data_IF_913056341738
#
_entry.id   IF_913056341738
#
_cell.length_a   1.000
_cell.length_b   1.000
_cell.length_c   1.000
_cell.angle_alpha   90.00
_cell.angle_beta   90.00
_cell.angle_gamma   90.00
#
_symmetry.space_group_name_H-M   'P 1'
#
loop_
_entity.id
_entity.type
_entity.pdbx_description
1 polymer ?
#
# COMPACT_ATOMS: atom_id res chain seq x y z
N UNK A 1 3.73 26.09 -18.25
CA UNK A 1 3.47 24.93 -17.30
C UNK A 1 2.37 24.23 -17.42
N UNK A 2 2.07 23.13 -17.80
CA UNK A 2 1.20 23.00 -18.63
C UNK A 2 0.48 21.64 -17.01
N UNK A 3 -0.54 22.16 -16.41
CA UNK A 3 -1.67 21.72 -16.08
C UNK A 3 -1.91 20.60 -16.08
N UNK A 4 -1.78 19.75 -15.53
CA UNK A 4 -2.78 18.36 -16.02
C UNK A 4 -3.79 18.22 -14.96
N UNK A 5 -4.76 18.69 -15.67
CA UNK A 5 -6.08 18.57 -14.99
C UNK A 5 -6.38 16.94 -14.88
N UNK A 6 -6.40 16.32 -13.88
CA UNK A 6 -6.38 14.77 -13.64
C UNK A 6 -8.08 14.75 -13.29
N UNK A 7 -9.00 14.35 -14.62
CA UNK A 7 -10.05 13.96 -14.71
C UNK A 7 -10.68 12.86 -13.83
N UNK A 8 -11.13 13.65 -12.68
CA UNK A 8 -11.54 12.81 -11.62
C UNK A 8 -12.68 11.25 -11.45
N UNK A 9 -12.84 10.55 -13.18
CA UNK A 9 -13.52 9.79 -13.54
C UNK A 9 -12.83 9.10 -13.62
N UNK A 10 -11.31 8.53 -12.98
CA UNK A 10 -10.93 7.28 -13.19
C UNK A 10 -10.91 6.59 -11.72
N UNK A 11 -11.00 7.33 -10.42
CA UNK A 11 -11.16 6.72 -9.21
C UNK A 11 -12.59 6.00 -9.03
N UNK A 12 -13.47 5.42 -9.71
CA UNK A 12 -14.68 4.88 -9.58
C UNK A 12 -14.36 3.55 -9.41
N UNK A 13 -13.58 3.15 -10.19
CA UNK A 13 -13.02 1.49 -10.51
C UNK A 13 -12.53 0.45 -9.27
N UNK A 14 -12.06 1.50 -8.08
CA UNK A 14 -11.53 0.88 -7.30
C UNK A 14 -12.80 0.30 -6.06
N UNK A 15 -14.18 1.14 -6.54
CA UNK A 15 -15.49 0.41 -5.51
C UNK A 15 -15.61 -0.72 -5.61
N UNK A 16 -15.40 -1.63 -6.49
CA UNK A 16 -16.03 -3.26 -6.85
C UNK A 16 -14.78 -3.73 -6.10
N UNK A 17 -13.98 -3.57 -5.86
CA UNK A 17 -12.78 -4.25 -5.22
C UNK A 17 -12.44 -4.52 -3.51
N UNK A 18 -13.52 -3.79 -2.92
CA UNK A 18 -12.92 -3.93 -1.41
C UNK A 18 -14.43 -4.25 -0.97
N UNK A 19 -15.67 -4.81 -2.07
CA UNK A 19 -16.55 -5.56 -1.02
C UNK A 19 -16.13 -7.08 -0.94
N UNK A 20 -15.53 -7.39 0.16
CA UNK A 20 -15.46 -8.96 0.62
C UNK A 20 -14.10 -9.01 1.45
N UNK A 21 -13.08 -7.86 2.26
CA UNK A 21 -12.29 -7.90 3.26
C UNK A 21 -12.59 -8.94 4.47
N UNK A 22 -13.34 -9.97 4.90
CA UNK A 22 -13.79 -10.56 5.65
C UNK A 22 -12.27 -10.68 7.05
N UNK A 23 -12.65 -9.70 7.86
CA UNK A 23 -11.64 -9.55 8.90
C UNK A 23 -10.75 -7.98 9.06
N UNK A 24 -11.75 -7.56 9.86
CA UNK A 24 -11.25 -5.93 10.04
C UNK A 24 -9.75 -5.43 9.72
N UNK A 25 -8.82 -6.18 9.46
CA UNK A 25 -7.19 -6.01 9.55
C UNK A 25 -6.69 -6.12 8.50
N UNK A 26 -6.92 -7.13 7.61
CA UNK A 26 -6.61 -7.49 6.35
C UNK A 26 -7.11 -6.18 5.27
N UNK A 27 -8.60 -5.15 5.51
CA UNK A 27 -8.64 -4.56 4.74
C UNK A 27 -7.89 -3.36 4.46
N UNK A 28 -7.24 -2.83 5.06
CA UNK A 28 -6.14 -1.80 5.04
C UNK A 28 -4.76 -2.50 4.41
N UNK A 29 -4.14 -3.64 4.81
CA UNK A 29 -3.02 -4.12 3.95
C UNK A 29 -3.94 -4.78 2.51
N UNK A 30 -4.84 -4.90 2.61
CA UNK A 30 -5.88 -5.30 1.36
C UNK A 30 -6.05 -4.27 0.22
N UNK A 31 -6.17 -2.70 0.77
CA UNK A 31 -6.69 -1.40 0.33
C UNK A 31 -5.38 -1.35 -0.45
N UNK A 32 -3.86 -1.45 0.21
CA UNK A 32 -2.41 -1.00 -0.23
C UNK A 32 -2.09 -2.11 -1.06
N UNK A 33 -2.27 -3.52 -0.72
CA UNK A 33 -2.42 -3.94 -2.41
C UNK A 33 -2.97 -3.65 -3.65
N UNK A 34 -4.46 -3.77 -3.05
CA UNK A 34 -5.39 -3.51 -4.49
C UNK A 34 -4.73 -2.12 -5.27
N UNK A 35 -3.89 -1.42 -4.47
CA UNK A 35 -3.79 0.10 -5.07
C UNK A 35 -2.35 0.14 -6.21
N UNK A 36 -1.70 -0.80 -5.29
CA UNK A 36 -0.24 -1.47 -6.24
C UNK A 36 -0.21 -1.69 -7.75
N UNK A 37 -2.00 -1.95 -8.29
CA UNK A 37 -2.11 -2.50 -9.32
C UNK A 37 -2.72 -1.36 -9.93
N UNK A 38 -3.87 -0.26 -9.40
CA UNK A 38 -4.09 0.36 -10.04
C UNK A 38 -3.14 1.19 -11.19
N UNK A 39 -4.11 1.47 -12.43
CA UNK A 39 -3.27 1.71 -13.52
C UNK A 39 -2.85 3.38 -13.40
N UNK A 40 -2.98 4.18 -12.60
CA UNK A 40 -2.64 5.50 -12.21
C UNK A 40 -1.34 5.14 -11.58
N UNK A 41 -0.86 3.78 -10.88
CA UNK A 41 0.12 3.66 -10.06
C UNK A 41 1.63 2.96 -10.66
N UNK A 42 2.01 3.93 -11.53
CA UNK A 42 2.97 4.22 -12.46
C UNK A 42 4.18 3.74 -11.75
N UNK A 43 4.56 4.41 -10.69
CA UNK A 43 5.46 4.77 -9.66
C UNK A 43 4.89 4.59 -8.42
N UNK A 44 6.27 4.57 -7.50
CA UNK A 44 5.73 4.83 -6.18
C UNK A 44 5.07 6.65 -5.75
N UNK A 45 5.41 7.99 -6.28
CA UNK A 45 4.82 8.51 -6.44
C UNK A 45 3.33 9.04 -7.02
N UNK A 46 3.14 8.40 -8.23
CA UNK A 46 1.67 8.49 -8.50
C UNK A 46 1.04 7.11 -7.65
N UNK A 47 1.68 5.94 -7.27
CA UNK A 47 1.26 5.31 -5.94
C UNK A 47 0.70 6.01 -4.70
N UNK A 48 1.12 6.74 -4.21
CA UNK A 48 1.15 7.43 -3.10
C UNK A 48 -0.07 8.21 -3.81
N UNK A 49 -0.07 9.22 -4.69
CA UNK A 49 -0.98 9.60 -5.34
C UNK A 49 -2.73 8.87 -5.39
N UNK A 50 -2.71 8.07 -5.64
CA UNK A 50 -3.30 7.49 -5.72
C UNK A 50 -4.23 7.12 -4.17
N UNK A 51 -3.38 6.70 -2.92
CA UNK A 51 -3.39 6.19 -1.85
C UNK A 51 -4.28 7.33 -1.02
N UNK A 52 -3.31 8.75 -1.33
CA UNK A 52 -3.99 10.09 -1.32
C UNK A 52 -5.54 10.47 -1.59
N UNK A 53 -5.52 10.35 -2.87
CA UNK A 53 -7.18 10.33 -3.35
C UNK A 53 -8.02 9.31 -3.23
N UNK A 54 -8.03 8.16 -2.90
CA UNK A 54 -8.63 7.50 -2.10
C UNK A 54 -9.71 8.30 -0.86
N UNK A 55 -10.92 8.25 -1.42
CA UNK A 55 -11.95 9.00 -0.12
C UNK A 55 -12.55 7.89 0.51
N UNK A 56 -12.21 6.73 0.53
CA UNK A 56 -12.42 5.63 2.01
C UNK A 56 -10.89 5.82 2.82
N UNK A 57 -10.98 6.13 3.82
CA UNK A 57 -9.60 5.44 4.50
C UNK A 57 -9.96 4.42 5.34
N UNK A 58 -10.01 3.03 4.85
CA UNK A 58 -10.01 1.79 5.13
C UNK A 58 -8.80 1.47 6.42
N UNK A 59 -8.14 2.14 6.49
CA UNK A 59 -7.79 2.11 7.80
C UNK A 59 -7.29 3.18 9.32
N UNK A 60 -8.55 3.78 9.37
CA UNK A 60 -9.21 4.58 9.90
C UNK A 60 -9.20 3.99 11.16
N UNK A 61 -9.96 2.88 11.06
CA UNK A 61 -11.04 2.06 12.09
C UNK A 61 -10.31 0.77 12.45
N UNK A 62 -8.64 0.49 11.83
CA UNK A 62 -8.58 -0.92 12.30
C UNK A 62 -7.63 -1.00 13.73
N UNK A 63 -7.81 -2.41 14.21
CA UNK A 63 -7.28 -2.68 15.16
C UNK A 63 -5.86 -3.53 15.27
N UNK A 64 -5.41 -3.51 14.25
CA UNK A 64 -4.17 -4.12 13.55
C UNK A 64 -3.21 -3.09 13.07
N UNK A 65 -2.11 -2.85 13.94
CA UNK A 65 -1.17 -1.66 13.49
C UNK A 65 -0.47 -2.05 12.50
N UNK A 66 0.00 -3.22 11.75
CA UNK A 66 0.67 -3.53 10.56
C UNK A 66 0.03 -2.83 8.87
N UNK A 67 -1.07 -2.92 8.84
CA UNK A 67 -1.53 -2.47 7.74
C UNK A 67 -1.77 -0.67 8.19
N UNK A 68 -1.80 0.06 9.13
CA UNK A 68 -1.85 1.01 9.40
C UNK A 68 -1.05 1.90 9.30
N UNK A 69 0.40 1.36 9.74
CA UNK A 69 1.55 1.67 10.03
C UNK A 69 2.10 1.51 8.38
N UNK A 70 2.06 0.42 7.58
CA UNK A 70 2.17 0.72 6.31
C UNK A 70 1.51 1.77 5.72
N UNK A 71 0.16 2.35 5.37
CA UNK A 71 -0.64 3.10 5.01
C UNK A 71 0.30 4.39 5.69
N UNK A 72 0.20 4.39 6.85
CA UNK A 72 1.02 6.03 7.33
C UNK A 72 2.44 5.90 6.85
N UNK A 73 3.22 4.87 6.73
CA UNK A 73 4.33 5.40 5.80
C UNK A 73 4.18 6.07 4.18
N UNK A 74 3.37 5.15 3.44
CA UNK A 74 3.20 5.91 2.30
C UNK A 74 2.90 7.14 1.94
N UNK A 75 1.63 7.42 3.12
CA UNK A 75 1.15 9.14 3.09
C UNK A 75 2.58 9.59 3.46
N UNK A 76 3.22 9.86 4.17
CA UNK A 76 4.03 10.58 4.59
C UNK A 76 4.94 11.49 3.38
N UNK A 77 4.54 12.71 3.01
CA UNK A 77 5.91 13.37 2.05
C UNK A 77 7.27 12.87 2.23
N UNK A 78 7.99 12.57 3.64
CA UNK A 78 8.92 12.36 3.85
C UNK A 78 9.79 11.08 3.36
N UNK A 79 8.88 10.50 2.72
CA UNK A 79 8.81 8.81 2.02
C UNK A 79 9.10 8.81 0.59
N UNK A 80 9.20 9.95 0.05
CA UNK A 80 9.37 10.50 -1.75
C UNK A 80 10.58 9.20 -1.71
N UNK A 81 11.83 9.33 -1.14
CA UNK A 81 12.55 8.28 -1.70
C UNK A 81 13.36 7.30 -0.99
N UNK A 82 13.74 6.24 -1.57
CA UNK A 82 13.72 4.40 -1.72
C UNK A 82 14.53 4.70 0.21
N UNK A 83 15.64 5.60 0.30
CA UNK A 83 16.44 5.80 1.57
C UNK A 83 15.22 6.23 2.99
N UNK A 84 14.86 6.95 2.85
CA UNK A 84 14.05 7.41 3.68
C UNK A 84 12.68 6.18 4.37
N UNK A 85 12.20 6.00 3.17
CA UNK A 85 11.38 4.64 3.42
C UNK A 85 11.43 3.42 3.77
N UNK A 86 12.94 2.88 3.67
CA UNK A 86 13.07 1.77 4.31
C UNK A 86 13.70 2.01 5.59
N UNK A 87 14.48 3.46 5.85
CA UNK A 87 14.14 3.23 7.22
C UNK A 87 13.03 3.11 7.96
N UNK A 88 11.88 4.19 7.78
CA UNK A 88 11.18 3.97 8.83
C UNK A 88 10.12 2.35 8.08
N UNK A 89 10.50 1.84 7.08
CA UNK A 89 9.89 0.39 7.27
C UNK A 89 10.51 -0.44 8.41
N UNK A 90 11.94 0.00 8.68
CA UNK A 90 12.89 -0.86 9.42
C UNK A 90 11.80 -0.86 10.72
N UNK A 91 11.19 0.57 11.21
CA UNK A 91 11.19 0.77 12.66
C UNK A 91 9.46 0.01 12.94
N UNK A 92 8.80 -0.46 12.28
CA UNK A 92 7.38 -0.97 12.11
C UNK A 92 7.86 -2.26 13.05
N UNK A 93 7.74 -2.37 14.13
CA UNK A 93 7.87 -3.32 14.84
C UNK A 93 6.19 -4.41 14.52
N UNK A 94 5.54 -3.35 14.88
CA UNK A 94 3.94 -3.73 14.43
C UNK A 94 3.54 -4.97 13.94
N UNK A 95 4.39 -5.13 12.43
CA UNK A 95 4.75 -5.65 11.55
C UNK A 95 5.14 -6.74 11.74
N UNK A 96 5.82 -7.12 12.45
CA UNK A 96 6.72 -8.58 13.11
C UNK A 96 5.93 -9.32 13.89
N UNK A 97 4.91 -8.46 14.96
CA UNK A 97 3.42 -9.65 16.01
C UNK A 97 2.53 -9.40 15.28
N UNK A 98 2.13 -9.31 14.22
CA UNK A 98 1.15 -9.61 13.29
C UNK A 98 0.41 -10.75 13.36
N UNK A 99 -1.03 -10.83 13.22
CA UNK A 99 -1.67 -12.06 12.86
C UNK A 99 -2.23 -11.46 11.43
N UNK A 100 -2.17 -9.85 11.16
CA UNK A 100 -2.22 -9.59 9.77
C UNK A 100 -1.64 -10.22 8.57
N UNK A 101 -1.88 -11.48 7.89
CA UNK A 101 -1.10 -12.07 7.05
C UNK A 101 -0.82 -11.14 5.42
N UNK A 102 -1.73 -10.48 5.36
CA UNK A 102 -1.54 -10.09 3.94
C UNK A 102 -0.29 -8.26 4.48
N UNK A 103 -0.65 -8.01 5.52
CA UNK A 103 0.44 -6.57 6.04
C UNK A 103 1.42 -7.33 6.47
N UNK A 104 2.16 -8.61 6.87
CA UNK A 104 3.32 -9.15 7.31
C UNK A 104 3.60 -9.06 5.44
N UNK A 105 3.08 -9.76 4.76
CA UNK A 105 3.38 -10.38 3.64
C UNK A 105 4.23 -8.97 2.68
N UNK A 106 3.26 -7.92 2.81
CA UNK A 106 3.93 -6.57 2.54
C UNK A 106 4.96 -5.93 2.64
N UNK A 107 4.66 -6.19 3.96
CA UNK A 107 6.29 -5.68 4.96
C UNK A 107 7.28 -6.29 4.32
N UNK A 108 7.29 -7.76 4.54
CA UNK A 108 8.51 -8.57 4.02
C UNK A 108 8.54 -8.23 2.55
N UNK A 109 7.50 -7.89 1.77
CA UNK A 109 8.09 -7.26 0.29
C UNK A 109 8.90 -6.11 0.43
N UNK A 110 7.89 -5.38 0.95
CA UNK A 110 8.58 -3.62 1.08
C UNK A 110 10.34 -3.68 1.34
N UNK A 111 10.37 -4.20 2.59
CA UNK A 111 11.96 -4.10 3.37
C UNK A 111 12.95 -5.31 2.55
N UNK A 112 12.55 -5.81 1.48
CA UNK A 112 13.06 -6.76 0.89
C UNK A 112 14.44 -5.87 -0.02
N UNK A 113 15.41 -6.50 0.48
CA UNK A 113 16.77 -5.60 -0.36
C UNK A 113 16.55 -5.10 -1.86
N UNK A 114 15.97 -6.38 -2.60
CA UNK A 114 15.56 -5.47 -4.06
C UNK A 114 13.94 -4.77 -4.32
N UNK A 115 13.59 -4.56 -2.72
CA UNK A 115 12.07 -3.56 -2.82
C UNK A 115 12.60 -2.28 -2.92
N UNK A 116 13.39 -1.77 -3.96
CA UNK A 116 13.67 -0.48 -5.03
C UNK A 116 12.65 0.59 -5.48
N UNK A 117 11.34 -0.34 -6.01
CA UNK A 117 10.97 0.12 -7.11
C UNK A 117 9.49 -0.62 -6.69
N UNK A 118 8.79 -0.04 -7.24
CA UNK A 118 7.23 -0.61 -7.59
C UNK A 118 7.03 -1.74 -8.83
N UNK A 119 8.48 -1.87 -9.82
CA UNK A 119 8.38 -2.95 -10.33
C UNK A 119 8.24 -3.69 -9.68
N UNK A 120 10.02 -4.11 -8.44
CA UNK A 120 10.75 -4.53 -8.40
C UNK A 120 9.27 -5.50 -7.08
N UNK A 121 8.67 -4.19 -6.79
CA UNK A 121 7.69 -4.66 -5.18
C UNK A 121 6.50 -5.40 -6.20
N UNK A 122 6.37 -5.22 -7.32
CA UNK A 122 5.22 -6.14 -8.09
C UNK A 122 5.59 -7.43 -8.90
N UNK A 123 6.66 -7.71 -8.93
CA UNK A 123 7.39 -9.32 -9.45
C UNK A 123 7.99 -9.87 -8.33
N UNK A 124 8.12 -9.44 -6.65
CA UNK A 124 8.24 -9.99 -5.57
C UNK A 124 6.68 -10.83 -5.05
N UNK A 125 5.53 -9.60 -5.13
CA UNK A 125 4.32 -10.02 -4.95
C UNK A 125 3.25 -10.91 -5.76
N UNK A 126 4.38 -10.74 -7.09
CA UNK A 126 3.55 -12.01 -8.20
C UNK A 126 4.30 -13.07 -7.94
N UNK A 127 5.39 -13.98 -6.82
CA UNK A 127 5.86 -14.74 -6.95
C UNK A 127 5.32 -15.50 -5.65
N UNK A 128 4.55 -16.73 -5.68
CA UNK A 128 3.91 -17.72 -4.82
C UNK A 128 2.66 -17.17 -4.07
N UNK A 129 1.93 -18.07 -3.22
CA UNK A 129 1.11 -17.68 -2.65
C UNK A 129 0.76 -16.26 -2.12
N UNK A 130 -0.15 -15.28 -2.34
CA UNK A 130 -0.32 -14.09 -1.84
C UNK A 130 -1.75 -13.72 -1.04
N UNK A 131 -1.67 -13.70 0.43
CA UNK A 131 -2.54 -13.48 1.29
C UNK A 131 -3.37 -12.28 1.05
N UNK A 132 -3.13 -11.46 0.32
CA UNK A 132 -3.64 -10.25 -0.12
C UNK A 132 -4.98 -10.39 -1.07
N UNK A 133 -4.92 -11.55 -1.79
CA UNK A 133 -6.28 -11.81 -2.80
C UNK A 133 -6.83 -12.37 -2.14
#
# INVERSE_FOLDING_TARGET
MKFFAITLASLASISGALASASGSNDACSKFIYSTLYNKDSADVYHWREVIDKSESNPCASTSNPCGADLYSIFKEDTNQDVYSWKQDMGELTACTATDDACGKFLWDTFRNKKSTDMANWKQIIGKGSNPCK
#
